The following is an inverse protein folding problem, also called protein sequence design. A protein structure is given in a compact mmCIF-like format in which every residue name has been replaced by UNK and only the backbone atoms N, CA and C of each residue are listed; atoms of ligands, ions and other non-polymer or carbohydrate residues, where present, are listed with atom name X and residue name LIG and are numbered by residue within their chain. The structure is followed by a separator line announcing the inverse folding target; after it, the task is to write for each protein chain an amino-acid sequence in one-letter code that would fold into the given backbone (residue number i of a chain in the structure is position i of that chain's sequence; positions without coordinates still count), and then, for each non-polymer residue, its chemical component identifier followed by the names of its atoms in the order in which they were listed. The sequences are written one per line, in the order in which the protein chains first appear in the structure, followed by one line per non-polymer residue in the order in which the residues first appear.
data_IF_998907544602
#
_entry.id   IF_998907544602
#
_cell.length_a   1.000
_cell.length_b   1.000
_cell.length_c   1.000
_cell.angle_alpha   90.00
_cell.angle_beta   90.00
_cell.angle_gamma   90.00
#
_symmetry.space_group_name_H-M   'P 1'
#
loop_
_entity.id
_entity.type
_entity.pdbx_description
1 polymer ?
2 non-polymer ?
3 water ?
#
# COMPACT_ATOMS: atom_id res chain seq x y z
N UNK A 2 -17.66 15.50 -13.01
CA UNK A 2 -17.17 14.86 -11.74
C UNK A 2 -15.82 14.18 -12.00
N UNK A 3 -14.81 15.00 -12.32
CA UNK A 3 -13.46 14.51 -12.65
C UNK A 3 -12.90 13.70 -11.50
N UNK A 4 -11.98 12.80 -11.82
CA UNK A 4 -11.35 12.03 -10.79
C UNK A 4 -9.84 12.02 -10.98
N UNK A 5 -9.15 11.76 -9.87
CA UNK A 5 -7.71 11.58 -9.89
C UNK A 5 -7.34 10.48 -8.91
N UNK A 6 -6.25 9.77 -9.21
CA UNK A 6 -5.73 8.73 -8.35
C UNK A 6 -4.39 9.23 -7.80
N UNK A 7 -4.21 9.09 -6.49
CA UNK A 7 -2.98 9.51 -5.82
C UNK A 7 -2.50 8.40 -4.88
N UNK A 8 -1.23 8.02 -5.04
CA UNK A 8 -0.59 7.10 -4.10
C UNK A 8 0.28 7.99 -3.21
N UNK A 9 -0.09 8.06 -1.93
CA UNK A 9 0.56 8.92 -0.95
C UNK A 9 1.54 8.07 -0.15
N UNK A 10 2.77 8.57 -0.03
CA UNK A 10 3.76 7.95 0.83
C UNK A 10 3.88 8.83 2.08
N UNK A 11 3.85 8.18 3.24
CA UNK A 11 3.79 8.90 4.49
C UNK A 11 4.77 8.31 5.47
N UNK A 12 5.82 9.04 5.89
CA UNK A 12 6.73 8.49 6.89
C UNK A 12 6.29 8.83 8.32
N UNK A 13 6.31 7.82 9.19
CA UNK A 13 6.15 8.05 10.61
C UNK A 13 7.58 7.97 11.17
N UNK A 14 8.16 9.13 11.46
CA UNK A 14 9.58 9.23 11.78
C UNK A 14 9.80 9.31 13.28
N UNK A 15 10.54 8.31 13.78
CA UNK A 15 10.84 8.17 15.19
C UNK A 15 12.31 8.52 15.43
N UNK A 16 12.56 9.14 16.58
CA UNK A 16 13.92 9.38 17.05
C UNK A 16 13.87 9.44 18.56
N UNK A 17 14.52 8.46 19.21
CA UNK A 17 14.63 8.39 20.65
C UNK A 17 13.26 8.57 21.35
N UNK A 18 12.28 7.75 20.95
CA UNK A 18 10.96 7.74 21.62
C UNK A 18 10.07 8.91 21.30
N UNK A 19 10.49 9.77 20.36
CA UNK A 19 9.73 10.91 19.94
C UNK A 19 9.40 10.75 18.46
N UNK A 20 8.24 11.28 18.06
CA UNK A 20 7.79 11.20 16.67
C UNK A 20 7.65 12.61 16.11
N UNK A 21 8.04 12.78 14.86
CA UNK A 21 7.94 14.08 14.25
C UNK A 21 6.51 14.37 13.80
N UNK A 22 5.96 15.50 14.25
CA UNK A 22 4.67 16.00 13.76
C UNK A 22 4.95 17.38 13.16
N UNK A 23 4.17 17.73 12.14
CA UNK A 23 4.29 19.00 11.46
C UNK A 23 2.96 19.74 11.53
N UNK A 24 3.04 21.05 11.83
CA UNK A 24 1.83 21.86 11.94
C UNK A 24 1.51 22.41 10.56
N UNK A 25 0.34 22.04 10.02
CA UNK A 25 -0.07 22.48 8.69
C UNK A 25 -0.17 24.00 8.63
N UNK A 26 0.37 24.53 7.53
CA UNK A 26 0.35 25.96 7.29
C UNK A 26 -1.10 26.45 7.37
N UNK A 27 -1.25 27.66 7.90
CA UNK A 27 -2.56 28.24 8.24
C UNK A 27 -3.54 28.28 7.06
N UNK A 28 -3.06 28.40 5.83
CA UNK A 28 -3.99 28.57 4.69
C UNK A 28 -4.54 27.21 4.21
N UNK A 29 -3.92 26.11 4.67
CA UNK A 29 -4.32 24.77 4.27
C UNK A 29 -5.51 24.28 5.11
N UNK A 30 -6.39 23.50 4.47
CA UNK A 30 -7.50 22.82 5.16
C UNK A 30 -8.60 23.76 5.63
N UNK A 31 -9.59 23.16 6.31
CA UNK A 31 -10.75 23.88 6.82
C UNK A 31 -10.50 24.28 8.28
N UNK A 32 -9.66 23.49 8.97
CA UNK A 32 -9.33 23.73 10.39
C UNK A 32 -7.88 24.18 10.45
N UNK A 33 -7.60 25.49 10.41
CA UNK A 33 -6.21 25.95 10.35
C UNK A 33 -5.30 25.48 11.49
N UNK A 34 -4.10 25.00 11.10
CA UNK A 34 -3.05 24.72 12.03
C UNK A 34 -3.15 23.41 12.78
N UNK A 35 -3.80 22.39 12.19
CA UNK A 35 -3.75 21.07 12.80
C UNK A 35 -2.41 20.42 12.49
N UNK A 36 -2.08 19.42 13.30
CA UNK A 36 -0.80 18.71 13.22
C UNK A 36 -0.96 17.43 12.41
N UNK A 37 0.09 17.12 11.64
CA UNK A 37 -0.01 16.00 10.73
C UNK A 37 1.35 15.36 10.48
N UNK A 38 1.28 14.16 9.94
CA UNK A 38 2.44 13.54 9.39
C UNK A 38 2.69 14.19 8.03
N UNK A 39 3.95 14.18 7.60
CA UNK A 39 4.32 14.69 6.30
C UNK A 39 4.02 13.61 5.23
N UNK A 40 4.31 13.94 3.98
CA UNK A 40 4.14 12.95 2.93
C UNK A 40 3.48 13.54 1.71
N UNK A 41 3.48 12.77 0.62
CA UNK A 41 2.94 13.28 -0.61
C UNK A 41 2.90 12.22 -1.68
N UNK A 42 2.44 12.62 -2.86
CA UNK A 42 2.16 11.70 -3.92
C UNK A 42 3.40 11.20 -4.63
N UNK A 43 3.34 9.94 -5.03
CA UNK A 43 4.36 9.34 -5.90
C UNK A 43 4.15 9.86 -7.32
N UNK A 44 5.26 10.13 -8.01
CA UNK A 44 5.28 10.62 -9.37
C UNK A 44 5.46 9.44 -10.33
N UNK A 45 5.00 9.54 -11.60
CA UNK A 45 5.24 8.47 -12.56
C UNK A 45 6.74 8.17 -12.69
N UNK A 46 7.09 6.89 -12.72
CA UNK A 46 8.48 6.48 -12.94
C UNK A 46 9.36 6.56 -11.70
N UNK A 47 8.72 6.60 -10.52
CA UNK A 47 9.38 6.76 -9.28
C UNK A 47 9.07 5.58 -8.36
N UNK A 48 10.12 4.94 -7.81
CA UNK A 48 9.89 3.84 -6.86
C UNK A 48 9.35 4.45 -5.54
N UNK A 49 8.58 3.67 -4.77
CA UNK A 49 7.88 4.25 -3.62
C UNK A 49 8.88 4.79 -2.57
N UNK A 50 10.01 4.12 -2.31
CA UNK A 50 10.93 4.68 -1.30
C UNK A 50 11.66 5.90 -1.87
N UNK A 51 11.89 5.94 -3.20
CA UNK A 51 12.48 7.14 -3.80
C UNK A 51 11.53 8.33 -3.60
N UNK A 52 10.23 8.11 -3.80
CA UNK A 52 9.22 9.14 -3.57
C UNK A 52 9.24 9.57 -2.09
N UNK A 53 9.35 8.58 -1.19
CA UNK A 53 9.35 8.95 0.22
C UNK A 53 10.56 9.83 0.55
N UNK A 54 11.73 9.46 0.06
CA UNK A 54 12.93 10.25 0.32
C UNK A 54 12.83 11.64 -0.31
N UNK A 55 12.22 11.73 -1.50
CA UNK A 55 12.02 13.04 -2.13
C UNK A 55 11.09 13.91 -1.29
N UNK A 56 9.97 13.35 -0.86
CA UNK A 56 9.01 14.10 -0.06
C UNK A 56 9.66 14.59 1.24
N UNK A 57 10.44 13.71 1.89
CA UNK A 57 11.12 14.11 3.12
C UNK A 57 12.10 15.26 2.84
N UNK A 58 12.85 15.15 1.74
CA UNK A 58 13.78 16.20 1.42
C UNK A 58 13.04 17.53 1.17
N UNK A 59 11.96 17.48 0.37
CA UNK A 59 11.25 18.71 0.01
C UNK A 59 10.62 19.37 1.23
N UNK A 60 10.02 18.56 2.09
CA UNK A 60 9.22 19.09 3.17
C UNK A 60 9.99 19.33 4.46
N UNK A 61 11.02 18.51 4.70
CA UNK A 61 11.73 18.50 5.97
C UNK A 61 13.21 18.85 5.82
N UNK A 62 13.70 18.97 4.58
CA UNK A 62 15.08 19.36 4.37
C UNK A 62 16.00 18.18 4.13
N UNK A 63 17.14 18.47 3.54
CA UNK A 63 18.07 17.41 3.18
C UNK A 63 19.01 17.03 4.34
N UNK A 64 18.91 17.72 5.48
CA UNK A 64 19.80 17.41 6.61
C UNK A 64 19.25 16.30 7.50
N UNK A 65 17.98 15.92 7.32
CA UNK A 65 17.42 14.83 8.12
C UNK A 65 17.93 13.52 7.53
N UNK A 66 18.60 12.71 8.37
CA UNK A 66 19.19 11.44 7.93
C UNK A 66 18.31 10.29 8.42
N UNK A 67 17.86 9.45 7.49
CA UNK A 67 17.03 8.29 7.85
C UNK A 67 17.93 7.07 8.04
N UNK A 68 17.81 6.40 9.20
CA UNK A 68 18.61 5.21 9.48
C UNK A 68 17.84 3.94 9.08
N UNK A 69 16.51 4.00 9.11
CA UNK A 69 15.68 2.87 8.78
C UNK A 69 14.40 3.36 8.10
N UNK A 70 13.98 2.63 7.08
CA UNK A 70 12.71 2.83 6.39
C UNK A 70 12.13 1.46 6.11
N UNK A 71 10.88 1.22 6.52
CA UNK A 71 10.25 -0.04 6.18
C UNK A 71 8.76 0.16 6.03
N UNK A 72 8.11 -0.54 5.08
CA UNK A 72 6.66 -0.50 4.99
C UNK A 72 6.03 -0.89 6.33
N UNK A 73 4.92 -0.23 6.65
CA UNK A 73 4.15 -0.56 7.83
C UNK A 73 2.72 -0.99 7.46
N UNK A 74 1.90 -0.04 7.03
CA UNK A 74 0.47 -0.33 6.79
C UNK A 74 -0.05 0.52 5.65
N UNK A 75 -1.21 0.14 5.14
CA UNK A 75 -1.82 0.92 4.08
C UNK A 75 -3.32 0.98 4.31
N UNK A 76 -3.95 1.96 3.67
CA UNK A 76 -5.40 2.04 3.58
C UNK A 76 -5.73 2.97 2.42
N UNK A 77 -7.01 3.03 2.03
CA UNK A 77 -7.37 4.00 1.00
C UNK A 77 -8.43 4.90 1.59
N UNK A 78 -8.75 5.95 0.82
CA UNK A 78 -9.77 6.92 1.19
C UNK A 78 -10.14 7.70 -0.06
N UNK A 79 -11.13 8.56 0.08
CA UNK A 79 -11.59 9.41 -0.98
C UNK A 79 -11.79 10.82 -0.42
N UNK A 80 -11.57 11.80 -1.29
CA UNK A 80 -11.78 13.20 -0.94
C UNK A 80 -12.43 13.89 -2.12
N UNK A 81 -13.47 14.67 -1.84
CA UNK A 81 -14.10 15.47 -2.88
C UNK A 81 -13.49 16.85 -2.79
N UNK A 82 -12.84 17.29 -3.87
CA UNK A 82 -12.25 18.60 -3.89
C UNK A 82 -13.12 19.49 -4.77
N UNK A 83 -13.50 20.65 -4.22
CA UNK A 83 -14.30 21.63 -4.93
C UNK A 83 -13.36 22.73 -5.43
N UNK A 84 -13.44 23.03 -6.73
CA UNK A 84 -12.60 24.05 -7.36
C UNK A 84 -13.32 25.40 -7.41
N UNK A 85 -12.56 26.53 -7.43
CA UNK A 85 -13.14 27.86 -7.53
C UNK A 85 -14.27 28.01 -8.57
N UNK A 86 -14.16 27.30 -9.71
CA UNK A 86 -15.19 27.42 -10.77
C UNK A 86 -16.39 26.51 -10.43
N UNK A 87 -16.36 25.91 -9.23
CA UNK A 87 -17.49 25.11 -8.75
C UNK A 87 -17.43 23.63 -9.10
N UNK A 88 -16.61 23.23 -10.10
CA UNK A 88 -16.57 21.81 -10.44
C UNK A 88 -15.89 21.05 -9.29
N UNK A 89 -16.18 19.75 -9.19
CA UNK A 89 -15.52 18.97 -8.16
C UNK A 89 -14.90 17.72 -8.76
N UNK A 90 -13.84 17.31 -8.08
CA UNK A 90 -12.97 16.25 -8.43
C UNK A 90 -12.94 15.27 -7.26
N UNK A 91 -13.14 13.99 -7.55
CA UNK A 91 -12.99 12.97 -6.53
C UNK A 91 -11.56 12.45 -6.59
N UNK A 92 -10.83 12.55 -5.46
CA UNK A 92 -9.44 12.08 -5.38
C UNK A 92 -9.41 10.74 -4.62
N UNK A 93 -9.06 9.67 -5.35
CA UNK A 93 -8.94 8.32 -4.78
C UNK A 93 -7.51 8.21 -4.25
N UNK A 94 -7.35 8.13 -2.93
CA UNK A 94 -6.02 8.12 -2.33
C UNK A 94 -5.69 6.81 -1.65
N UNK A 95 -4.50 6.29 -1.96
CA UNK A 95 -3.95 5.10 -1.30
C UNK A 95 -2.81 5.64 -0.41
N UNK A 96 -2.93 5.38 0.88
CA UNK A 96 -1.91 5.73 1.82
C UNK A 96 -0.95 4.55 2.02
N UNK A 97 0.35 4.83 1.81
CA UNK A 97 1.41 3.85 2.12
C UNK A 97 2.22 4.44 3.27
N UNK A 98 2.07 3.84 4.44
CA UNK A 98 2.69 4.43 5.60
C UNK A 98 3.88 3.58 6.00
N UNK A 99 5.02 4.25 6.19
CA UNK A 99 6.26 3.62 6.47
C UNK A 99 6.72 3.95 7.88
N UNK A 100 7.29 2.96 8.56
CA UNK A 100 7.98 3.23 9.80
C UNK A 100 9.41 3.63 9.47
N UNK A 101 9.84 4.77 10.01
CA UNK A 101 11.13 5.31 9.75
C UNK A 101 11.79 5.72 11.07
N UNK A 102 13.13 5.68 11.05
CA UNK A 102 13.91 6.13 12.18
C UNK A 102 14.95 7.10 11.61
N UNK A 103 15.09 8.23 12.29
CA UNK A 103 16.10 9.16 11.88
C UNK A 103 17.28 9.11 12.86
N UNK A 104 18.46 9.44 12.32
CA UNK A 104 19.69 9.51 13.11
C UNK A 104 19.72 10.77 13.96
N UNK A 105 19.03 11.80 13.45
CA UNK A 105 19.06 13.12 14.02
C UNK A 105 17.67 13.75 13.99
N UNK A 106 17.61 15.03 14.41
CA UNK A 106 16.36 15.75 14.50
C UNK A 106 16.37 17.06 13.73
N UNK A 107 17.38 17.28 12.87
CA UNK A 107 17.52 18.54 12.10
C UNK A 107 16.48 18.59 10.97
N UNK A 108 15.52 19.53 11.11
CA UNK A 108 14.39 19.70 10.21
C UNK A 108 14.31 21.17 9.76
N UNK A 109 14.17 21.38 8.44
CA UNK A 109 13.84 22.68 7.86
C UNK A 109 12.52 22.52 7.09
N UNK A 110 11.42 23.06 7.63
CA UNK A 110 10.13 22.83 6.99
C UNK A 110 9.93 23.76 5.80
N UNK A 111 9.15 23.28 4.83
CA UNK A 111 8.82 24.11 3.69
C UNK A 111 7.50 24.85 3.94
N UNK A 112 6.97 25.43 2.86
CA UNK A 112 5.78 26.28 2.95
C UNK A 112 4.52 25.49 3.35
N UNK A 113 4.60 24.16 3.35
CA UNK A 113 3.44 23.33 3.71
C UNK A 113 3.13 23.40 5.21
N UNK A 114 4.10 23.82 6.02
CA UNK A 114 3.99 23.78 7.46
C UNK A 114 4.41 25.09 8.11
N UNK A 115 3.89 25.33 9.32
CA UNK A 115 4.21 26.51 10.10
C UNK A 115 5.05 26.19 11.33
N UNK A 116 5.11 24.92 11.73
CA UNK A 116 5.92 24.51 12.86
C UNK A 116 6.15 23.01 12.72
N UNK A 117 7.03 22.49 13.57
CA UNK A 117 7.22 21.05 13.67
C UNK A 117 7.61 20.78 15.12
N UNK A 118 7.46 19.52 15.52
CA UNK A 118 7.80 19.13 16.89
C UNK A 118 8.16 17.66 16.93
N UNK A 119 9.18 17.35 17.74
CA UNK A 119 9.51 15.98 18.06
C UNK A 119 8.74 15.64 19.34
N UNK A 120 7.66 14.90 19.16
CA UNK A 120 6.69 14.71 20.23
C UNK A 120 6.91 13.37 20.94
N UNK A 121 7.02 13.43 22.27
CA UNK A 121 7.14 12.21 23.03
C UNK A 121 5.90 11.35 22.73
N UNK A 122 6.09 10.04 22.62
CA UNK A 122 4.99 9.16 22.23
C UNK A 122 3.73 9.41 23.09
N UNK A 123 3.91 9.47 24.42
CA UNK A 123 2.78 9.60 25.37
C UNK A 123 2.08 10.96 25.22
N UNK A 124 2.70 11.92 24.53
CA UNK A 124 2.16 13.29 24.37
C UNK A 124 1.36 13.47 23.07
N UNK A 125 1.48 12.54 22.13
CA UNK A 125 0.81 12.69 20.85
C UNK A 125 -0.70 12.89 21.03
N UNK A 126 -1.28 12.20 22.02
CA UNK A 126 -2.72 12.25 22.22
C UNK A 126 -3.23 13.66 22.60
N UNK A 127 -2.32 14.55 22.99
CA UNK A 127 -2.71 15.89 23.43
C UNK A 127 -2.66 16.91 22.29
N UNK A 128 -2.16 16.49 21.11
CA UNK A 128 -2.01 17.41 20.00
C UNK A 128 -3.33 17.50 19.20
N UNK A 129 -3.48 18.65 18.55
CA UNK A 129 -4.60 18.95 17.68
C UNK A 129 -4.33 18.29 16.33
N UNK A 130 -4.54 16.98 16.26
CA UNK A 130 -4.23 16.18 15.10
C UNK A 130 -5.28 16.29 14.02
N UNK A 131 -4.85 16.31 12.76
CA UNK A 131 -5.84 16.23 11.71
C UNK A 131 -6.41 14.81 11.65
N UNK A 132 -7.50 14.66 10.90
CA UNK A 132 -8.25 13.41 10.92
C UNK A 132 -7.40 12.21 10.46
N UNK A 133 -6.66 12.37 9.37
CA UNK A 133 -5.91 11.22 8.82
C UNK A 133 -4.80 10.84 9.79
N UNK A 134 -4.15 11.85 10.39
CA UNK A 134 -3.10 11.58 11.31
C UNK A 134 -3.65 10.85 12.55
N UNK A 135 -4.82 11.27 13.03
CA UNK A 135 -5.41 10.60 14.17
C UNK A 135 -5.65 9.11 13.85
N UNK A 136 -6.18 8.85 12.65
CA UNK A 136 -6.41 7.45 12.26
C UNK A 136 -5.08 6.68 12.26
N UNK A 137 -4.05 7.24 11.64
CA UNK A 137 -2.77 6.56 11.54
C UNK A 137 -2.16 6.30 12.92
N UNK A 138 -2.11 7.31 13.78
CA UNK A 138 -1.48 7.13 15.08
C UNK A 138 -2.28 6.16 15.94
N UNK A 139 -3.61 6.15 15.77
CA UNK A 139 -4.44 5.19 16.49
C UNK A 139 -4.05 3.76 16.06
N UNK A 140 -3.82 3.55 14.75
CA UNK A 140 -3.42 2.19 14.23
C UNK A 140 -2.09 1.75 14.87
N UNK A 141 -1.21 2.72 15.11
CA UNK A 141 0.11 2.47 15.71
C UNK A 141 0.00 2.19 17.22
N UNK A 142 -1.17 2.46 17.82
CA UNK A 142 -1.38 2.29 19.26
C UNK A 142 -0.68 3.36 20.09
N UNK A 143 -0.47 4.55 19.49
CA UNK A 143 0.25 5.67 20.11
C UNK A 143 -0.70 6.65 20.82
N UNK A 144 -2.01 6.55 20.56
CA UNK A 144 -2.93 7.48 21.21
C UNK A 144 -3.59 6.80 22.41
N UNK B 1 13.75 9.39 -13.43
CA UNK B 1 12.52 8.64 -13.80
C UNK B 1 12.90 7.39 -14.60
N UNK B 2 12.42 6.21 -14.17
CA UNK B 2 12.66 4.99 -14.94
C UNK B 2 11.53 4.83 -15.97
N UNK B 3 11.67 3.87 -16.87
CA UNK B 3 10.73 3.72 -17.99
C UNK B 3 9.76 2.55 -17.81
N UNK B 4 9.71 1.98 -16.62
CA UNK B 4 8.86 0.81 -16.43
C UNK B 4 7.35 1.05 -16.41
N UNK B 5 6.60 0.02 -16.82
CA UNK B 5 5.17 0.01 -16.60
C UNK B 5 4.96 -0.16 -15.10
N UNK B 6 3.95 0.51 -14.56
CA UNK B 6 3.66 0.36 -13.17
C UNK B 6 2.22 -0.13 -12.97
N UNK B 7 2.01 -0.82 -11.85
CA UNK B 7 0.75 -1.37 -11.54
C UNK B 7 0.64 -1.51 -10.03
N UNK B 8 -0.53 -1.17 -9.50
CA UNK B 8 -0.87 -1.42 -8.11
C UNK B 8 -1.69 -2.71 -8.12
N UNK B 9 -1.27 -3.68 -7.32
CA UNK B 9 -1.88 -4.99 -7.21
C UNK B 9 -2.53 -5.17 -5.84
N UNK B 10 -3.77 -5.66 -5.84
CA UNK B 10 -4.40 -6.06 -4.61
C UNK B 10 -4.35 -7.60 -4.52
N UNK B 11 -3.91 -8.09 -3.37
CA UNK B 11 -3.64 -9.48 -3.15
C UNK B 11 -4.30 -9.99 -1.88
N UNK B 12 -5.23 -10.98 -1.93
CA UNK B 12 -5.81 -11.51 -0.71
C UNK B 12 -5.10 -12.79 -0.23
N UNK B 13 -4.81 -12.83 1.05
CA UNK B 13 -4.41 -14.09 1.70
C UNK B 13 -5.70 -14.63 2.31
N UNK B 14 -6.25 -15.70 1.73
CA UNK B 14 -7.60 -16.16 2.11
C UNK B 14 -7.49 -17.42 2.94
N UNK B 15 -8.04 -17.35 4.15
CA UNK B 15 -8.10 -18.49 5.06
C UNK B 15 -9.53 -18.98 5.21
N UNK B 16 -9.69 -20.30 5.38
CA UNK B 16 -10.96 -20.92 5.73
C UNK B 16 -10.63 -22.13 6.59
N UNK B 17 -11.08 -22.11 7.86
CA UNK B 17 -10.85 -23.20 8.78
C UNK B 17 -9.36 -23.59 8.83
N UNK B 18 -8.49 -22.59 8.94
CA UNK B 18 -7.03 -22.78 9.14
C UNK B 18 -6.28 -23.28 7.91
N UNK B 19 -6.93 -23.26 6.76
CA UNK B 19 -6.32 -23.60 5.47
C UNK B 19 -6.29 -22.34 4.60
N UNK B 20 -5.25 -22.23 3.77
CA UNK B 20 -5.06 -21.06 2.93
C UNK B 20 -5.20 -21.45 1.47
N UNK B 21 -5.89 -20.62 0.71
CA UNK B 21 -6.10 -20.93 -0.70
C UNK B 21 -4.85 -20.56 -1.49
N UNK B 22 -4.34 -21.57 -2.21
CA UNK B 22 -3.26 -21.38 -3.17
C UNK B 22 -3.78 -21.79 -4.54
N UNK B 23 -3.34 -21.05 -5.57
CA UNK B 23 -3.76 -21.30 -6.93
C UNK B 23 -2.51 -21.52 -7.78
N UNK B 24 -2.58 -22.49 -8.70
CA UNK B 24 -1.41 -22.80 -9.53
C UNK B 24 -1.51 -22.04 -10.86
N UNK B 25 -0.58 -21.11 -11.10
CA UNK B 25 -0.61 -20.32 -12.32
C UNK B 25 -0.37 -21.20 -13.55
N UNK B 26 -1.16 -20.95 -14.59
CA UNK B 26 -0.99 -21.62 -15.87
C UNK B 26 0.46 -21.47 -16.35
N UNK B 27 0.90 -22.41 -17.17
CA UNK B 27 2.32 -22.49 -17.53
C UNK B 27 2.75 -21.42 -18.55
N UNK B 28 1.79 -20.76 -19.21
CA UNK B 28 2.14 -19.87 -20.35
C UNK B 28 1.85 -18.40 -20.08
N UNK B 29 1.58 -18.04 -18.82
CA UNK B 29 1.24 -16.65 -18.58
C UNK B 29 1.36 -16.27 -17.11
N UNK B 30 1.49 -14.96 -16.88
CA UNK B 30 1.54 -14.42 -15.53
C UNK B 30 2.94 -14.03 -15.12
N UNK B 31 3.04 -13.46 -13.93
CA UNK B 31 4.31 -13.09 -13.41
C UNK B 31 5.08 -14.36 -12.98
N UNK B 32 4.35 -15.40 -12.54
CA UNK B 32 4.96 -16.61 -11.99
C UNK B 32 4.32 -17.88 -12.54
N UNK B 33 4.44 -18.12 -13.87
CA UNK B 33 3.83 -19.30 -14.47
C UNK B 33 4.25 -20.63 -13.79
N UNK B 34 3.30 -21.54 -13.67
CA UNK B 34 3.60 -22.90 -13.22
C UNK B 34 3.84 -23.08 -11.74
N UNK B 35 3.73 -22.04 -10.93
CA UNK B 35 3.96 -22.13 -9.50
C UNK B 35 2.67 -21.80 -8.75
N UNK B 36 2.67 -22.14 -7.46
CA UNK B 36 1.55 -21.91 -6.60
C UNK B 36 1.62 -20.49 -6.06
N UNK B 37 0.44 -19.87 -6.00
CA UNK B 37 0.36 -18.43 -5.81
C UNK B 37 -0.82 -17.98 -4.97
N UNK B 38 -0.62 -16.85 -4.33
CA UNK B 38 -1.73 -16.01 -3.91
C UNK B 38 -2.22 -15.28 -5.18
N UNK B 39 -3.53 -15.09 -5.29
CA UNK B 39 -4.15 -14.46 -6.44
C UNK B 39 -3.98 -12.95 -6.30
N UNK B 40 -4.51 -12.24 -7.28
CA UNK B 40 -4.50 -10.79 -7.19
C UNK B 40 -4.46 -10.14 -8.55
N UNK B 41 -4.80 -8.85 -8.57
CA UNK B 41 -4.84 -8.13 -9.80
C UNK B 41 -4.85 -6.64 -9.56
N UNK B 42 -4.98 -5.88 -10.66
CA UNK B 42 -4.85 -4.45 -10.62
C UNK B 42 -6.10 -3.73 -10.17
N UNK B 43 -5.89 -2.49 -9.72
CA UNK B 43 -6.94 -1.60 -9.30
C UNK B 43 -7.28 -0.73 -10.50
N UNK B 44 -8.59 -0.58 -10.78
CA UNK B 44 -9.03 0.28 -11.87
C UNK B 44 -9.27 1.68 -11.37
N UNK B 45 -9.26 2.70 -12.24
CA UNK B 45 -9.59 4.04 -11.80
C UNK B 45 -11.04 4.07 -11.28
N UNK B 46 -11.26 4.81 -10.21
CA UNK B 46 -12.61 4.98 -9.64
C UNK B 46 -13.02 3.87 -8.68
N UNK B 47 -12.17 2.85 -8.53
CA UNK B 47 -12.48 1.77 -7.62
C UNK B 47 -11.77 1.98 -6.27
N UNK B 48 -12.49 1.73 -5.18
CA UNK B 48 -11.84 1.61 -3.89
C UNK B 48 -11.00 0.31 -3.90
N UNK B 49 -9.94 0.28 -3.10
CA UNK B 49 -9.06 -0.89 -3.18
C UNK B 49 -9.77 -2.17 -2.73
N UNK B 50 -10.69 -2.10 -1.76
CA UNK B 50 -11.37 -3.33 -1.35
C UNK B 50 -12.33 -3.76 -2.45
N UNK B 51 -12.94 -2.80 -3.17
CA UNK B 51 -13.80 -3.14 -4.31
C UNK B 51 -12.98 -3.85 -5.38
N UNK B 52 -11.78 -3.33 -5.67
CA UNK B 52 -10.90 -3.97 -6.65
C UNK B 52 -10.58 -5.40 -6.20
N UNK B 53 -10.28 -5.56 -4.91
CA UNK B 53 -9.94 -6.90 -4.39
C UNK B 53 -11.11 -7.86 -4.62
N UNK B 54 -12.31 -7.44 -4.25
CA UNK B 54 -13.49 -8.26 -4.39
C UNK B 54 -13.77 -8.58 -5.85
N UNK B 55 -13.58 -7.59 -6.74
CA UNK B 55 -13.77 -7.83 -8.18
C UNK B 55 -12.78 -8.90 -8.67
N UNK B 56 -11.52 -8.78 -8.26
CA UNK B 56 -10.50 -9.70 -8.71
C UNK B 56 -10.79 -11.10 -8.19
N UNK B 57 -11.25 -11.22 -6.95
CA UNK B 57 -11.63 -12.50 -6.42
C UNK B 57 -12.76 -13.09 -7.26
N UNK B 58 -13.77 -12.29 -7.57
CA UNK B 58 -14.89 -12.79 -8.33
C UNK B 58 -14.45 -13.27 -9.73
N UNK B 59 -13.58 -12.50 -10.38
CA UNK B 59 -13.10 -12.84 -11.72
C UNK B 59 -12.24 -14.10 -11.68
N UNK B 60 -11.29 -14.15 -10.75
CA UNK B 60 -10.29 -15.23 -10.76
C UNK B 60 -10.73 -16.50 -10.05
N UNK B 61 -11.56 -16.35 -9.01
CA UNK B 61 -11.93 -17.43 -8.11
C UNK B 61 -13.44 -17.72 -8.13
N UNK B 62 -14.20 -16.88 -8.85
CA UNK B 62 -15.62 -17.12 -9.01
C UNK B 62 -16.47 -16.33 -8.03
N UNK B 63 -17.75 -16.27 -8.36
CA UNK B 63 -18.71 -15.46 -7.61
C UNK B 63 -19.20 -16.17 -6.33
N UNK B 64 -18.97 -17.48 -6.20
CA UNK B 64 -19.55 -18.19 -5.07
C UNK B 64 -18.72 -18.07 -3.79
N UNK B 65 -17.45 -17.68 -3.93
CA UNK B 65 -16.63 -17.54 -2.76
C UNK B 65 -17.01 -16.26 -2.00
N UNK B 66 -17.38 -16.43 -0.73
CA UNK B 66 -17.83 -15.30 0.09
C UNK B 66 -16.72 -14.91 1.08
N UNK B 67 -16.26 -13.66 0.98
CA UNK B 67 -15.25 -13.11 1.87
C UNK B 67 -15.95 -12.44 3.05
N UNK B 68 -15.75 -12.97 4.26
CA UNK B 68 -16.43 -12.51 5.48
C UNK B 68 -15.57 -11.57 6.34
N UNK B 69 -14.26 -11.56 6.09
CA UNK B 69 -13.35 -10.62 6.71
C UNK B 69 -12.32 -10.22 5.67
N UNK B 70 -12.09 -8.91 5.53
CA UNK B 70 -11.04 -8.34 4.67
C UNK B 70 -10.41 -7.16 5.41
N UNK B 71 -9.09 -7.18 5.56
CA UNK B 71 -8.46 -6.01 6.17
C UNK B 71 -7.08 -5.82 5.58
N UNK B 72 -6.67 -4.56 5.36
CA UNK B 72 -5.30 -4.30 4.95
C UNK B 72 -4.32 -4.96 5.92
N UNK B 73 -3.25 -5.49 5.36
CA UNK B 73 -2.25 -6.09 6.20
C UNK B 73 -0.87 -5.46 5.94
N UNK B 74 -0.30 -5.66 4.77
CA UNK B 74 1.06 -5.17 4.54
C UNK B 74 1.22 -4.78 3.08
N UNK B 75 2.27 -4.02 2.77
CA UNK B 75 2.56 -3.67 1.40
C UNK B 75 4.07 -3.73 1.15
N UNK B 76 4.42 -3.82 -0.12
CA UNK B 76 5.79 -3.70 -0.55
C UNK B 76 5.79 -3.48 -2.06
N UNK B 77 6.96 -3.13 -2.61
CA UNK B 77 7.09 -3.04 -4.05
C UNK B 77 7.85 -4.27 -4.56
N UNK B 78 7.80 -4.45 -5.88
CA UNK B 78 8.48 -5.56 -6.51
C UNK B 78 8.64 -5.19 -7.99
N UNK B 79 9.62 -5.79 -8.63
CA UNK B 79 9.84 -5.62 -10.03
C UNK B 79 9.93 -7.02 -10.63
N UNK B 80 9.12 -7.33 -11.64
CA UNK B 80 9.13 -8.66 -12.20
C UNK B 80 8.86 -8.60 -13.70
N UNK B 81 9.38 -9.59 -14.41
CA UNK B 81 9.07 -9.76 -15.80
C UNK B 81 7.78 -10.59 -15.86
N UNK B 82 6.77 -10.02 -16.50
CA UNK B 82 5.48 -10.66 -16.68
C UNK B 82 5.43 -11.28 -18.08
N UNK B 83 4.88 -12.50 -18.13
CA UNK B 83 4.70 -13.27 -19.38
C UNK B 83 3.23 -13.19 -19.81
N UNK B 84 3.03 -12.99 -21.11
CA UNK B 84 1.68 -12.88 -21.68
C UNK B 84 1.41 -14.10 -22.55
N UNK B 85 0.13 -14.48 -22.72
CA UNK B 85 -0.21 -15.68 -23.50
C UNK B 85 0.34 -15.65 -24.93
N UNK B 86 0.49 -14.45 -25.51
CA UNK B 86 0.97 -14.32 -26.90
C UNK B 86 2.47 -14.59 -26.96
N UNK B 87 3.12 -14.70 -25.79
CA UNK B 87 4.56 -15.03 -25.71
C UNK B 87 5.46 -13.85 -25.39
N UNK B 88 4.94 -12.62 -25.45
CA UNK B 88 5.79 -11.45 -25.16
C UNK B 88 5.90 -11.28 -23.63
N UNK B 89 6.85 -10.42 -23.24
CA UNK B 89 7.14 -10.15 -21.84
C UNK B 89 7.40 -8.66 -21.64
N UNK B 90 7.17 -8.20 -20.42
CA UNK B 90 7.39 -6.81 -20.04
C UNK B 90 7.85 -6.78 -18.58
N UNK B 91 8.71 -5.81 -18.23
CA UNK B 91 9.15 -5.66 -16.85
C UNK B 91 8.21 -4.65 -16.19
N UNK B 92 7.57 -5.06 -15.11
CA UNK B 92 6.59 -4.20 -14.48
C UNK B 92 7.00 -3.92 -13.03
N UNK B 93 6.87 -2.66 -12.65
CA UNK B 93 7.11 -2.21 -11.28
C UNK B 93 5.77 -2.25 -10.55
N UNK B 94 5.65 -3.07 -9.52
CA UNK B 94 4.38 -3.31 -8.84
C UNK B 94 4.41 -2.90 -7.38
N UNK B 95 3.29 -2.35 -6.94
CA UNK B 95 3.06 -2.16 -5.53
C UNK B 95 2.06 -3.24 -5.14
N UNK B 96 2.43 -4.09 -4.18
CA UNK B 96 1.54 -5.10 -3.65
C UNK B 96 0.83 -4.60 -2.39
N UNK B 97 -0.51 -4.59 -2.43
CA UNK B 97 -1.35 -4.28 -1.30
C UNK B 97 -1.94 -5.60 -0.86
N UNK B 98 -1.46 -6.12 0.28
CA UNK B 98 -1.82 -7.47 0.69
C UNK B 98 -2.81 -7.37 1.86
N UNK B 99 -3.90 -8.10 1.71
CA UNK B 99 -4.99 -8.12 2.65
C UNK B 99 -5.13 -9.47 3.34
N UNK B 100 -5.43 -9.43 4.63
CA UNK B 100 -5.80 -10.63 5.36
C UNK B 100 -7.29 -10.86 5.17
N UNK B 101 -7.66 -12.08 4.80
CA UNK B 101 -9.03 -12.36 4.46
C UNK B 101 -9.48 -13.72 5.02
N UNK B 102 -10.78 -13.83 5.26
CA UNK B 102 -11.40 -15.06 5.66
C UNK B 102 -12.58 -15.32 4.73
N UNK B 103 -12.73 -16.57 4.29
CA UNK B 103 -13.91 -16.90 3.48
C UNK B 103 -14.90 -17.72 4.30
N UNK B 104 -16.18 -17.62 3.95
CA UNK B 104 -17.22 -18.39 4.64
C UNK B 104 -17.23 -19.85 4.19
N UNK B 105 -16.66 -20.08 3.00
CA UNK B 105 -16.83 -21.33 2.27
C UNK B 105 -15.56 -21.59 1.45
N UNK B 106 -15.57 -22.70 0.71
CA UNK B 106 -14.39 -23.05 -0.08
C UNK B 106 -14.70 -23.19 -1.58
N UNK B 107 -15.87 -22.73 -2.02
CA UNK B 107 -16.28 -22.90 -3.39
C UNK B 107 -15.48 -21.96 -4.29
N UNK B 108 -14.67 -22.57 -5.17
CA UNK B 108 -13.77 -21.85 -6.09
C UNK B 108 -13.97 -22.37 -7.53
N UNK B 109 -14.02 -21.42 -8.46
CA UNK B 109 -13.96 -21.70 -9.88
C UNK B 109 -12.84 -20.81 -10.42
N UNK B 110 -11.73 -21.41 -10.84
CA UNK B 110 -10.60 -20.60 -11.31
C UNK B 110 -10.70 -20.25 -12.79
N UNK B 111 -10.29 -19.03 -13.10
CA UNK B 111 -10.23 -18.57 -14.48
C UNK B 111 -8.96 -19.09 -15.17
N UNK B 112 -8.72 -18.60 -16.40
CA UNK B 112 -7.63 -19.13 -17.26
C UNK B 112 -6.23 -18.69 -16.78
N UNK B 113 -6.16 -17.88 -15.72
CA UNK B 113 -4.85 -17.54 -15.15
C UNK B 113 -4.28 -18.76 -14.42
N UNK B 114 -5.14 -19.72 -14.04
CA UNK B 114 -4.73 -20.82 -13.15
C UNK B 114 -5.13 -22.18 -13.73
N UNK B 115 -4.46 -23.25 -13.28
CA UNK B 115 -4.83 -24.57 -13.72
C UNK B 115 -5.12 -25.53 -12.55
N UNK B 116 -5.02 -25.06 -11.29
CA UNK B 116 -5.36 -25.85 -10.12
C UNK B 116 -5.48 -24.91 -8.92
N UNK B 117 -6.01 -25.43 -7.83
CA UNK B 117 -6.12 -24.69 -6.59
C UNK B 117 -6.25 -25.70 -5.45
N UNK B 118 -5.83 -25.27 -4.27
CA UNK B 118 -5.85 -26.13 -3.12
C UNK B 118 -5.98 -25.29 -1.85
N UNK B 119 -6.61 -25.89 -0.83
CA UNK B 119 -6.74 -25.30 0.48
C UNK B 119 -5.69 -25.99 1.34
N UNK B 120 -4.68 -25.23 1.76
CA UNK B 120 -3.46 -25.81 2.31
C UNK B 120 -3.23 -25.32 3.74
N UNK B 121 -2.96 -26.26 4.65
CA UNK B 121 -2.66 -25.85 6.03
C UNK B 121 -1.18 -25.44 6.11
N UNK B 122 -0.88 -24.64 7.13
CA UNK B 122 0.45 -24.01 7.26
C UNK B 122 1.57 -25.05 7.18
N UNK B 123 1.38 -26.18 7.86
CA UNK B 123 2.38 -27.25 7.96
C UNK B 123 2.76 -27.82 6.58
N UNK B 124 1.85 -27.63 5.61
CA UNK B 124 2.00 -28.23 4.30
C UNK B 124 2.44 -27.22 3.23
N UNK B 125 2.53 -25.93 3.58
CA UNK B 125 2.81 -24.88 2.56
C UNK B 125 4.13 -25.09 1.82
N UNK B 126 5.19 -25.43 2.56
CA UNK B 126 6.53 -25.56 1.96
C UNK B 126 6.63 -26.78 1.04
N UNK B 127 5.58 -27.63 1.04
CA UNK B 127 5.54 -28.81 0.18
C UNK B 127 5.18 -28.43 -1.26
N UNK B 128 4.61 -27.25 -1.43
CA UNK B 128 4.21 -26.72 -2.71
C UNK B 128 5.33 -25.86 -3.31
N UNK B 129 5.41 -25.82 -4.64
CA UNK B 129 6.35 -24.93 -5.32
C UNK B 129 5.75 -23.52 -5.33
N UNK B 130 5.97 -22.81 -4.23
CA UNK B 130 5.43 -21.46 -4.05
C UNK B 130 6.23 -20.47 -4.88
N UNK B 131 5.56 -19.52 -5.56
CA UNK B 131 6.30 -18.50 -6.26
C UNK B 131 6.99 -17.59 -5.24
N UNK B 132 7.99 -16.86 -5.72
CA UNK B 132 8.88 -16.08 -4.85
C UNK B 132 8.10 -15.04 -4.02
N UNK B 133 7.10 -14.40 -4.66
CA UNK B 133 6.34 -13.35 -3.97
C UNK B 133 5.46 -13.98 -2.89
N UNK B 134 4.88 -15.14 -3.22
CA UNK B 134 4.03 -15.86 -2.29
C UNK B 134 4.84 -16.32 -1.07
N UNK B 135 6.06 -16.79 -1.34
CA UNK B 135 6.92 -17.26 -0.23
C UNK B 135 7.26 -16.09 0.72
N UNK B 136 7.60 -14.93 0.15
CA UNK B 136 7.93 -13.76 0.95
C UNK B 136 6.71 -13.38 1.82
N UNK B 137 5.53 -13.35 1.18
CA UNK B 137 4.30 -12.98 1.88
C UNK B 137 3.99 -13.93 3.04
N UNK B 138 4.05 -15.25 2.76
CA UNK B 138 3.73 -16.25 3.78
C UNK B 138 4.76 -16.22 4.93
N UNK B 139 6.01 -15.89 4.61
CA UNK B 139 7.03 -15.73 5.64
C UNK B 139 6.67 -14.54 6.54
N UNK B 140 6.30 -13.42 5.93
CA UNK B 140 5.92 -12.22 6.71
C UNK B 140 4.78 -12.55 7.67
N UNK B 141 3.90 -13.48 7.25
CA UNK B 141 2.71 -13.91 8.03
C UNK B 141 3.10 -14.87 9.16
N UNK B 142 4.34 -15.39 9.10
CA UNK B 142 4.84 -16.30 10.11
C UNK B 142 4.41 -17.75 9.89
N UNK B 143 3.96 -18.06 8.67
CA UNK B 143 3.45 -19.41 8.35
C UNK B 143 4.61 -20.30 7.86
N UNK B 144 5.64 -19.63 7.36
CA UNK B 144 6.92 -20.12 6.85
C UNK B 144 8.01 -19.45 7.66
X LIG C 1 0.18 -11.08 -10.09
X LIG C 1 1.11 -10.19 -9.37
X LIG C 1 2.12 -10.96 -8.54
X LIG C 1 1.38 -11.72 -7.56
X LIG C 1 0.61 -12.76 -8.27
X LIG C 1 -0.44 -12.06 -9.16
X LIG C 1 2.23 -12.13 -6.41
X LIG C 1 1.45 -11.91 -5.11
X LIG C 1 1.76 -10.67 -4.44
X LIG C 1 -0.87 -10.32 -10.80
X LIG C 1 -0.30 -9.39 -11.88
X LIG C 1 -1.35 -8.82 -13.02
X LIG C 1 -2.48 -8.16 -12.36
X LIG C 1 -1.87 -9.95 -13.83
X LIG C 1 -0.60 -7.86 -13.88
#
# INVERSE_FOLDING_TARGET
SNAMRQRTIVCPLIENEGHYLLCKMAADRGVFPGQWALSGGGVEPGERIEEALRREIREELGEKLILTHIAPWCFRDDTRVKTYPDGHQETIYMIYLIFNCVSANRDVTINEEFDDYAWVKAEDLKNYDLNAATRVTLSLKGLL
SNAMRQRTIVCPLIENEGHYLLCKMAADRGVFPGQWALSGGGVEPGERIEEALRREIREELGEKLILTHIAPWCFRDDTRVKTYPDGHQETIYMIYLIFNCVSANRDVTINEEFDDYAWVKAEDLKNYDLNAATRVTLSLKGLL
EPE N1 C2 C3 N4 C5 C6 C7 C8 O8 C9 C10 S O1S O2S O3S
#
